data_IF_891239894958
#
_entry.id   IF_891239894958
#
_cell.length_a   1.000
_cell.length_b   1.000
_cell.length_c   1.000
_cell.angle_alpha   90.00
_cell.angle_beta   90.00
_cell.angle_gamma   90.00
#
_symmetry.space_group_name_H-M   'P 1'
#
loop_
_entity.id
_entity.type
_entity.pdbx_description
1 polymer ?
#
# COMPACT_ATOMS: atom_id res chain seq x y z
N UNK A 1 -37.13 -30.66 -2.55
CA UNK A 1 -36.44 -29.07 -4.19
C UNK A 1 -35.71 -28.31 -3.23
N UNK A 2 -34.72 -28.61 -3.67
CA UNK A 2 -33.81 -27.65 -3.61
C UNK A 2 -33.12 -26.75 -4.96
N UNK A 3 -34.41 -25.36 -4.98
CA UNK A 3 -33.62 -24.87 -6.37
C UNK A 3 -32.24 -24.25 -5.82
N UNK A 4 -31.68 -24.66 -6.78
CA UNK A 4 -30.04 -23.62 -6.83
C UNK A 4 -30.17 -22.62 -7.24
N UNK A 5 -30.39 -21.49 -6.63
CA UNK A 5 -30.08 -19.99 -7.05
C UNK A 5 -28.96 -19.51 -7.36
N UNK A 6 -28.36 -19.42 -8.39
CA UNK A 6 -27.10 -19.25 -8.93
C UNK A 6 -26.54 -17.64 -9.07
N UNK A 7 -27.52 -16.56 -8.36
CA UNK A 7 -27.03 -15.38 -8.73
C UNK A 7 -28.02 -14.52 -8.18
N UNK A 8 -27.55 -14.86 -6.66
CA UNK A 8 -28.22 -13.92 -5.63
C UNK A 8 -27.32 -12.59 -5.17
N UNK A 9 -26.09 -12.65 -5.67
CA UNK A 9 -25.29 -11.47 -5.43
C UNK A 9 -24.66 -11.96 -4.43
N UNK A 10 -23.58 -10.91 -4.11
CA UNK A 10 -23.04 -10.60 -2.76
C UNK A 10 -23.74 -10.69 -1.26
N UNK A 11 -23.52 -11.56 -0.27
CA UNK A 11 -23.91 -11.44 1.22
C UNK A 11 -23.67 -9.68 1.88
N UNK A 12 -24.84 -9.31 2.07
CA UNK A 12 -24.73 -7.74 2.63
C UNK A 12 -25.03 -8.27 4.72
N UNK A 13 -25.73 -9.84 4.77
CA UNK A 13 -25.88 -9.36 6.00
C UNK A 13 -26.39 -10.37 6.21
N UNK A 14 -25.49 -11.62 7.97
CA UNK A 14 -25.85 -12.30 7.91
C UNK A 14 -26.68 -11.86 9.72
N UNK A 15 -27.54 -12.51 10.07
CA UNK A 15 -27.96 -12.43 10.95
C UNK A 15 -28.56 -13.91 12.26
N UNK A 16 -27.88 -13.62 13.30
CA UNK A 16 -28.45 -15.51 14.09
C UNK A 16 -29.49 -14.79 14.97
N UNK A 17 -30.53 -15.87 14.60
CA UNK A 17 -31.24 -15.69 15.54
C UNK A 17 -31.88 -16.72 15.75
N UNK A 18 -32.32 -16.43 17.78
CA UNK A 18 -32.74 -17.17 18.85
C UNK A 18 -34.19 -18.41 18.26
N UNK A 19 -34.37 -19.34 17.82
CA UNK A 19 -35.49 -19.48 17.39
C UNK A 19 -36.08 -20.41 18.69
N UNK A 20 -35.78 -19.93 19.99
CA UNK A 20 -36.21 -20.64 20.92
C UNK A 20 -35.82 -22.26 21.71
N UNK A 21 -35.77 -22.64 22.71
CA UNK A 21 -34.81 -23.75 23.70
C UNK A 21 -33.51 -23.87 23.12
N UNK A 22 -32.86 -22.56 23.17
CA UNK A 22 -31.53 -22.57 23.47
C UNK A 22 -31.25 -22.98 21.95
N UNK A 23 -31.82 -23.15 20.27
CA UNK A 23 -31.12 -23.25 19.51
C UNK A 23 -31.18 -22.12 18.77
N UNK A 24 -30.27 -21.82 18.07
CA UNK A 24 -29.71 -20.64 16.93
C UNK A 24 -29.44 -21.21 15.85
N UNK A 25 -30.36 -20.59 14.76
CA UNK A 25 -29.95 -20.25 13.63
C UNK A 25 -29.88 -18.90 12.77
N UNK A 26 -28.85 -19.44 11.45
CA UNK A 26 -28.46 -18.02 10.72
C UNK A 26 -29.31 -17.95 9.51
N UNK A 27 -29.57 -16.48 9.10
CA UNK A 27 -30.08 -15.67 8.41
C UNK A 27 -29.11 -14.71 7.27
N UNK A 28 -29.17 -15.67 5.84
CA UNK A 28 -28.14 -15.02 5.35
C UNK A 28 -28.95 -14.37 4.02
N UNK A 29 -28.62 -12.54 3.66
CA UNK A 29 -29.61 -12.32 2.85
C UNK A 29 -28.66 -11.59 1.90
N UNK A 30 -28.52 -11.51 0.95
CA UNK A 30 -28.07 -10.74 -0.47
C UNK A 30 -28.89 -9.86 -1.32
N UNK A 31 -27.88 -9.47 -1.96
CA UNK A 31 -28.18 -8.20 -2.97
C UNK A 31 -29.36 -8.14 -3.17
N UNK A 32 -29.88 -9.21 -4.30
CA UNK A 32 -31.20 -9.69 -4.94
C UNK A 32 -32.02 -10.10 -4.30
N UNK A 33 -31.93 -10.83 -2.75
CA UNK A 33 -32.94 -11.44 -2.03
C UNK A 33 -33.95 -10.66 -1.62
N UNK A 34 -34.98 -10.79 -1.80
CA UNK A 34 -36.13 -10.27 -1.21
C UNK A 34 -36.26 -10.59 0.24
N UNK A 35 -36.15 -9.38 1.35
CA UNK A 35 -36.51 -9.40 2.33
C UNK A 35 -37.82 -10.14 3.28
N UNK A 36 -39.00 -9.57 2.95
CA UNK A 36 -40.19 -10.49 2.86
C UNK A 36 -39.99 -12.22 2.56
N UNK A 37 -39.28 -12.29 1.20
CA UNK A 37 -39.25 -13.86 1.07
C UNK A 37 -38.09 -14.51 1.69
N UNK A 38 -37.41 -13.99 2.13
CA UNK A 38 -36.36 -14.22 3.22
C UNK A 38 -36.71 -14.61 4.45
N UNK A 39 -37.49 -13.55 5.15
CA UNK A 39 -38.43 -13.97 6.11
C UNK A 39 -39.17 -15.30 6.48
N UNK A 40 -39.84 -15.46 4.97
CA UNK A 40 -40.85 -16.40 5.15
C UNK A 40 -40.34 -17.74 4.87
N UNK A 41 -39.33 -17.96 4.55
CA UNK A 41 -38.24 -18.93 3.78
C UNK A 41 -37.92 -19.70 5.26
N UNK A 42 -37.75 -19.06 5.97
CA UNK A 42 -36.72 -18.69 7.56
C UNK A 42 -38.44 -19.26 8.37
N UNK A 43 -39.34 -18.60 8.36
CA UNK A 43 -40.53 -19.03 9.23
C UNK A 43 -40.79 -20.46 8.76
N UNK A 44 -41.28 -20.62 7.64
CA UNK A 44 -41.51 -22.19 7.03
C UNK A 44 -40.55 -23.04 7.44
N UNK A 45 -39.40 -22.68 7.79
CA UNK A 45 -38.18 -23.67 8.36
C UNK A 45 -38.32 -23.99 9.32
N UNK A 46 -38.81 -23.24 10.58
CA UNK A 46 -38.95 -23.07 11.64
C UNK A 46 -40.13 -22.89 12.46
N UNK A 47 -41.26 -23.26 11.35
CA UNK A 47 -42.96 -23.20 12.02
C UNK A 47 -42.96 -21.83 12.90
N UNK A 48 -42.52 -20.85 12.65
CA UNK A 48 -42.78 -19.34 13.19
C UNK A 48 -44.28 -18.97 12.69
N UNK A 49 -45.20 -17.98 13.61
CA UNK A 49 -46.25 -17.34 13.50
C UNK A 49 -45.64 -16.77 12.41
N UNK A 50 -47.17 -16.08 12.09
CA UNK A 50 -47.35 -15.18 10.66
C UNK A 50 -46.35 -13.58 11.72
N UNK A 51 -47.16 -13.28 12.51
CA UNK A 51 -46.48 -12.16 13.48
C UNK A 51 -44.90 -12.07 13.60
N UNK A 52 -44.48 -13.05 13.58
CA UNK A 52 -42.83 -13.12 13.92
C UNK A 52 -42.26 -13.47 12.34
N UNK A 53 -43.15 -13.39 11.48
CA UNK A 53 -42.60 -13.80 10.24
C UNK A 53 -42.52 -12.32 9.41
N UNK A 54 -43.75 -11.20 10.10
CA UNK A 54 -43.53 -9.98 9.83
C UNK A 54 -42.63 -8.89 10.29
N UNK A 55 -42.74 -9.42 11.60
CA UNK A 55 -41.73 -8.92 12.66
C UNK A 55 -40.00 -8.96 11.79
N UNK A 56 -39.83 -9.99 11.75
CA UNK A 56 -37.84 -10.43 11.11
C UNK A 56 -38.13 -9.83 9.91
N UNK A 57 -39.42 -9.40 9.12
CA UNK A 57 -38.96 -8.92 7.55
C UNK A 57 -38.84 -7.57 8.07
N UNK A 58 -39.58 -7.10 8.98
CA UNK A 58 -39.24 -5.46 9.07
C UNK A 58 -37.54 -5.54 9.68
N UNK A 59 -37.32 -6.05 10.71
CA UNK A 59 -36.15 -6.20 10.80
C UNK A 59 -35.22 -6.21 10.24
N UNK A 60 -34.79 -6.54 9.25
CA UNK A 60 -34.51 -7.08 8.11
C UNK A 60 -34.68 -5.93 6.74
N UNK A 61 -35.17 -5.11 6.87
CA UNK A 61 -35.34 -4.08 6.20
C UNK A 61 -34.69 -2.84 6.88
N UNK A 62 -34.95 -3.00 8.70
CA UNK A 62 -34.19 -2.03 9.31
C UNK A 62 -32.81 -2.01 8.98
N UNK A 63 -32.21 -2.95 8.90
CA UNK A 63 -30.46 -3.80 9.08
C UNK A 63 -30.48 -3.32 7.88
N UNK A 64 -30.72 -3.21 6.60
CA UNK A 64 -30.52 -3.07 5.34
C UNK A 64 -30.30 -1.61 5.26
N UNK A 65 -31.07 -1.00 5.73
CA UNK A 65 -31.29 0.35 5.83
C UNK A 65 -30.57 1.45 6.45
N UNK A 66 -30.20 0.51 7.45
CA UNK A 66 -28.52 1.00 8.37
C UNK A 66 -27.33 1.02 8.24
N UNK A 67 -27.16 -0.09 7.43
CA UNK A 67 -26.38 -0.77 6.47
C UNK A 67 -25.74 0.00 5.68
N UNK A 68 -26.67 0.34 4.36
CA UNK A 68 -26.52 1.26 3.55
C UNK A 68 -26.49 2.79 3.97
N UNK A 69 -27.02 3.25 4.85
CA UNK A 69 -26.93 4.75 5.76
C UNK A 69 -25.30 4.53 5.76
N UNK A 70 -25.03 4.01 6.61
CA UNK A 70 -23.46 3.46 7.36
C UNK A 70 -21.91 4.11 5.76
N UNK A 71 -22.59 2.93 4.59
CA UNK A 71 -22.04 2.96 3.67
C UNK A 71 -21.80 4.09 3.34
N UNK A 72 -23.03 4.99 3.00
CA UNK A 72 -23.21 6.17 2.56
C UNK A 72 -22.73 7.61 3.67
N UNK A 73 -22.76 6.86 4.66
CA UNK A 73 -21.63 8.16 5.32
C UNK A 73 -20.60 7.69 5.86
N UNK A 74 -19.77 6.36 5.42
CA UNK A 74 -18.50 6.60 4.99
C UNK A 74 -17.74 7.12 3.52
N UNK A 75 -18.85 6.64 2.91
CA UNK A 75 -18.53 7.70 1.17
C UNK A 75 -18.73 8.99 1.54
N UNK A 76 -19.37 9.62 2.19
CA UNK A 76 -19.67 10.93 2.32
C UNK A 76 -18.60 11.88 3.46
N UNK A 77 -17.94 10.86 4.39
CA UNK A 77 -17.24 11.56 5.49
C UNK A 77 -15.49 11.31 4.19
N UNK A 78 -15.27 10.39 3.09
CA UNK A 78 -14.27 10.61 2.02
C UNK A 78 -15.02 11.49 0.88
N UNK A 79 -15.53 11.93 1.12
CA UNK A 79 -16.14 13.39 -0.13
C UNK A 79 -17.00 14.40 0.59
N UNK A 80 -16.76 14.78 1.72
CA UNK A 80 -17.03 15.94 2.77
C UNK A 80 -16.06 17.11 3.41
N UNK A 81 -14.94 16.32 3.57
CA UNK A 81 -14.15 17.31 4.27
C UNK A 81 -13.77 18.57 2.47
N UNK A 82 -14.91 18.79 1.30
CA UNK A 82 -14.01 19.82 0.34
C UNK A 82 -14.93 20.93 0.34
N UNK A 83 -16.07 21.04 1.51
CA UNK A 83 -17.52 21.89 1.47
C UNK A 83 -17.51 22.89 2.84
N UNK A 84 -16.65 21.95 3.75
CA UNK A 84 -16.58 23.32 4.88
C UNK A 84 -15.57 23.87 5.39
N UNK A 85 -15.85 25.66 4.60
CA UNK A 85 -15.24 26.93 4.59
C UNK A 85 -14.20 26.86 3.70
N UNK A 86 -14.59 27.86 2.98
CA UNK A 86 -13.93 28.88 1.77
C UNK A 86 -13.19 29.39 3.35
N UNK A 87 -12.02 29.37 3.73
CA UNK A 87 -10.70 29.87 4.11
C UNK A 87 -9.76 28.80 3.41
N UNK A 88 -9.08 29.10 2.21
CA UNK A 88 -8.17 28.23 1.73
C UNK A 88 -6.79 28.78 2.63
N UNK A 89 -6.16 27.96 2.85
CA UNK A 89 -5.09 27.71 3.80
C UNK A 89 -4.27 28.23 2.81
N UNK A 90 -3.84 29.68 3.19
CA UNK A 90 -2.97 30.25 2.11
C UNK A 90 -1.27 29.81 1.94
N UNK A 91 -1.21 28.77 2.92
CA UNK A 91 0.18 27.94 2.66
C UNK A 91 0.01 26.90 2.83
N UNK A 92 0.49 26.25 1.09
CA UNK A 92 0.69 25.11 0.41
C UNK A 92 1.51 23.70 1.66
N UNK A 93 2.71 24.78 2.59
CA UNK A 93 3.30 24.33 3.53
C UNK A 93 2.60 23.64 4.24
N UNK A 94 1.27 24.39 4.80
CA UNK A 94 0.60 23.48 5.52
C UNK A 94 -0.19 22.03 5.28
N UNK A 95 -0.93 22.60 4.11
CA UNK A 95 -1.47 21.56 3.14
C UNK A 95 -0.03 19.75 3.35
N UNK A 96 0.57 20.40 2.55
CA UNK A 96 1.65 19.49 2.94
C UNK A 96 2.05 19.02 4.65
N UNK A 97 2.31 19.63 5.27
CA UNK A 97 2.25 18.86 6.75
C UNK A 97 1.61 18.00 7.09
N UNK A 98 0.30 18.50 6.94
CA UNK A 98 -0.79 17.59 7.37
C UNK A 98 -1.29 16.69 6.33
N UNK A 99 -1.15 16.38 4.91
CA UNK A 99 -0.58 14.73 4.30
C UNK A 99 0.57 14.26 5.08
N UNK A 100 1.57 14.81 5.37
CA UNK A 100 2.99 14.34 6.19
C UNK A 100 2.55 12.98 7.23
N UNK A 101 1.96 14.23 8.18
CA UNK A 101 1.30 13.82 9.16
C UNK A 101 0.32 12.72 8.91
N UNK A 102 -0.51 13.03 8.39
CA UNK A 102 -1.42 11.62 7.37
C UNK A 102 -1.08 10.10 6.97
N UNK A 103 0.14 10.70 6.28
CA UNK A 103 1.09 9.68 5.67
C UNK A 103 1.47 8.47 7.05
N UNK A 104 2.17 9.75 7.45
CA UNK A 104 3.65 9.38 9.02
C UNK A 104 2.43 8.35 9.70
N UNK A 105 0.57 8.64 10.02
CA UNK A 105 -0.12 7.67 10.70
C UNK A 105 -0.68 6.52 10.14
N UNK A 106 -0.41 6.59 9.15
CA UNK A 106 -0.67 5.66 8.34
C UNK A 106 0.02 4.30 8.28
N UNK A 107 1.65 4.90 7.40
CA UNK A 107 2.95 4.25 7.75
C UNK A 107 3.13 3.22 9.32
N UNK A 108 2.82 4.03 10.68
CA UNK A 108 2.42 3.99 12.16
C UNK A 108 1.71 2.42 12.21
N UNK A 109 -0.01 2.59 11.96
CA UNK A 109 -0.52 2.20 11.86
C UNK A 109 -0.20 0.50 11.25
N UNK A 110 0.31 0.39 9.70
CA UNK A 110 0.54 -0.28 9.24
C UNK A 110 1.47 -1.10 9.31
N UNK A 111 2.48 -0.31 10.42
CA UNK A 111 4.07 -1.27 11.32
C UNK A 111 3.37 -1.78 12.31
N UNK A 112 2.48 -1.25 12.95
CA UNK A 112 1.38 -2.09 14.16
C UNK A 112 0.75 -3.37 13.56
N UNK A 113 0.28 -3.09 12.49
CA UNK A 113 -1.26 -4.11 11.96
C UNK A 113 0.28 -5.52 11.71
N UNK A 114 1.28 -5.07 11.30
CA UNK A 114 2.68 -6.18 10.88
C UNK A 114 2.88 -7.09 11.91
N UNK A 115 3.25 -5.81 13.12
CA UNK A 115 3.48 -6.68 13.96
C UNK A 115 2.84 -7.16 14.42
N UNK A 116 1.58 -7.26 14.81
CA UNK A 116 0.44 -8.29 15.65
C UNK A 116 0.51 -9.47 14.87
N UNK A 117 0.39 -9.25 13.06
CA UNK A 117 0.42 -10.68 12.31
C UNK A 117 1.62 -11.41 12.83
N UNK A 118 2.72 -10.61 12.85
CA UNK A 118 4.21 -11.74 12.88
C UNK A 118 4.02 -12.72 14.88
N UNK A 119 3.55 -11.56 15.47
CA UNK A 119 3.64 -11.73 16.82
C UNK A 119 2.86 -13.15 16.75
N UNK A 120 1.41 -13.31 16.15
CA UNK A 120 0.28 -14.24 16.06
C UNK A 120 0.77 -15.69 15.47
N UNK A 121 1.89 -15.35 13.91
CA UNK A 121 2.47 -16.45 13.92
C UNK A 121 3.53 -17.24 14.36
N UNK A 122 4.27 -16.36 15.56
CA UNK A 122 5.27 -16.83 16.13
C UNK A 122 4.65 -17.18 17.72
N UNK A 123 3.47 -16.85 17.69
CA UNK A 123 2.46 -17.26 19.01
C UNK A 123 1.97 -18.85 18.08
N UNK A 124 1.67 -18.98 16.82
CA UNK A 124 1.02 -20.27 16.42
C UNK A 124 2.06 -21.41 16.31
N UNK A 125 3.26 -20.72 16.07
CA UNK A 125 4.57 -21.92 15.61
C UNK A 125 5.64 -22.26 17.11
N UNK A 126 5.34 -21.68 18.19
CA UNK A 126 5.76 -21.59 19.65
C UNK A 126 4.41 -21.92 20.41
N UNK A 127 3.35 -22.24 19.78
CA UNK A 127 2.60 -23.22 20.62
C UNK A 127 3.62 -24.28 20.83
N UNK A 128 3.93 -24.47 21.79
CA UNK A 128 4.38 -25.38 22.91
C UNK A 128 2.47 -25.50 23.58
N UNK A 129 2.21 -26.81 23.75
CA UNK A 129 1.14 -27.07 24.45
C UNK A 129 1.41 -27.74 25.50
N UNK A 130 2.23 -27.53 26.59
CA UNK A 130 2.66 -28.73 27.65
C UNK A 130 1.63 -29.40 27.97
N UNK A 131 1.42 -30.68 27.78
CA UNK A 131 0.92 -31.84 27.96
C UNK A 131 0.75 -32.12 29.97
N UNK A 132 -0.21 -30.87 30.11
CA UNK A 132 -0.87 -30.05 31.51
C UNK A 132 -1.93 -31.69 31.94
N UNK A 133 -0.76 -32.46 32.89
CA UNK A 133 -1.74 -33.44 33.75
C UNK A 133 -2.98 -33.16 34.25
N UNK A 134 -4.08 -34.03 34.23
CA UNK A 134 -5.16 -33.70 34.51
C UNK A 134 -5.45 -32.44 36.11
N UNK A 135 -4.58 -33.09 37.02
CA UNK A 135 -5.13 -32.51 38.23
C UNK A 135 -4.19 -30.67 37.71
N UNK A 136 -3.07 -30.68 37.28
CA UNK A 136 -2.72 -29.20 36.63
C UNK A 136 -3.93 -28.44 36.40
N UNK A 137 -4.70 -29.20 35.40
CA UNK A 137 -5.84 -28.71 34.29
C UNK A 137 -6.68 -28.63 35.45
N UNK A 138 -7.78 -29.21 36.57
CA UNK A 138 -8.36 -28.87 37.31
C UNK A 138 -8.13 -27.72 38.11
N UNK A 139 -6.62 -27.75 38.89
CA UNK A 139 -6.07 -26.51 39.44
C UNK A 139 -6.05 -24.80 38.63
N UNK A 140 -5.43 -25.19 37.42
CA UNK A 140 -6.65 -23.94 36.37
C UNK A 140 -7.35 -23.46 36.52
N UNK A 141 -8.63 -24.53 36.17
CA UNK A 141 -10.06 -24.45 35.81
C UNK A 141 -11.00 -23.39 37.40
N UNK A 142 -10.33 -24.46 38.48
CA UNK A 142 -10.36 -23.58 39.83
C UNK A 142 -10.23 -22.66 39.97
N UNK A 143 -9.22 -21.91 39.50
CA UNK A 143 -8.87 -20.37 39.55
C UNK A 143 -10.11 -19.34 38.69
N UNK A 144 -10.11 -19.79 37.50
CA UNK A 144 -10.69 -19.06 36.50
C UNK A 144 -12.41 -18.98 37.36
N UNK A 145 -12.81 -20.22 37.97
CA UNK A 145 -14.15 -20.24 38.26
C UNK A 145 -14.85 -19.35 39.91
N UNK A 146 -13.46 -19.06 40.40
CA UNK A 146 -13.49 -17.98 41.23
C UNK A 146 -14.40 -16.46 40.60
N UNK A 147 -15.22 -16.34 40.95
CA UNK A 147 -15.89 -15.48 39.80
C UNK A 147 -15.69 -14.50 40.96
N UNK A 148 -15.34 -12.71 40.81
CA UNK A 148 -14.87 -12.19 41.52
C UNK A 148 -16.46 -11.54 42.69
N UNK A 149 -17.11 -11.90 42.33
CA UNK A 149 -18.68 -12.22 42.81
C UNK A 149 -18.16 -12.51 44.59
N UNK A 150 -17.57 -13.91 44.51
CA UNK A 150 -17.53 -15.11 45.46
C UNK A 150 -16.21 -14.53 46.89
N UNK A 151 -15.68 -14.06 46.27
CA UNK A 151 -14.22 -13.22 46.69
C UNK A 151 -15.36 -11.81 47.48
N UNK A 152 -16.05 -11.26 47.13
CA UNK A 152 -17.05 -10.20 47.96
C UNK A 152 -18.04 -11.03 48.99
N UNK A 153 -18.41 -11.62 48.95
CA UNK A 153 -19.09 -12.11 50.15
C UNK A 153 -18.49 -12.92 50.94
N UNK A 154 -17.57 -13.34 50.90
CA UNK A 154 -16.62 -13.58 52.19
C UNK A 154 -16.74 -12.34 52.86
N UNK A 155 -16.59 -11.22 52.65
CA UNK A 155 -16.23 -9.96 52.69
C UNK A 155 -17.23 -9.13 53.52
N UNK A 156 -18.65 -9.49 53.37
CA UNK A 156 -19.89 -8.82 53.55
C UNK A 156 -20.26 -9.56 54.98
N UNK A 157 -20.33 -10.46 55.44
CA UNK A 157 -20.75 -10.83 56.68
C UNK A 157 -19.96 -10.87 58.15
N UNK A 158 -19.41 -9.97 58.03
CA UNK A 158 -18.42 -9.41 59.05
C UNK A 158 -18.70 -7.84 59.46
N UNK A 159 -20.16 -7.36 59.76
CA UNK A 159 -19.92 -6.07 60.29
C UNK A 159 -21.08 -6.49 61.79
N UNK A 160 -20.21 -5.92 62.76
CA UNK A 160 -20.66 -5.64 63.92
C UNK A 160 -20.36 -6.65 64.67
N UNK A 161 -18.79 -6.67 65.19
CA UNK A 161 -18.44 -7.09 66.82
C UNK A 161 -17.15 -6.07 66.87
N UNK A 162 -17.32 -4.85 67.75
CA UNK A 162 -16.08 -4.06 68.17
C UNK A 162 -14.91 -4.28 67.45
N UNK A 163 -14.34 -4.18 66.99
CA UNK A 163 -12.90 -4.53 65.99
C UNK A 163 -12.02 -2.94 67.40
N UNK A 164 -10.97 -3.64 67.98
CA UNK A 164 -10.00 -3.01 68.62
C UNK A 164 -8.86 -3.26 68.05
N UNK A 165 -8.95 -3.12 66.99
CA UNK A 165 -7.66 -3.69 66.03
C UNK A 165 -7.26 -2.22 65.29
N UNK A 166 -6.20 -1.35 65.54
CA UNK A 166 -5.56 -0.82 64.68
C UNK A 166 -4.78 -1.21 63.99
N UNK A 167 -4.57 -1.10 62.36
CA UNK A 167 -3.24 -2.03 61.87
C UNK A 167 -2.29 -0.93 61.86
N UNK A 168 -1.21 -1.95 62.44
CA UNK A 168 0.23 -1.22 62.87
C UNK A 168 0.88 -0.89 61.26
N UNK A 169 1.05 -0.34 60.62
CA UNK A 169 1.40 -0.18 59.64
C UNK A 169 2.69 -0.12 59.53
N UNK A 170 3.73 -1.03 58.83
CA UNK A 170 5.02 -0.65 59.45
C UNK A 170 5.78 0.34 58.65
N UNK A 171 6.79 0.53 59.97
CA UNK A 171 7.72 1.82 59.61
C UNK A 171 7.98 2.37 58.66
N UNK A 172 8.44 1.11 57.93
CA UNK A 172 8.54 1.31 56.11
C UNK A 172 7.61 2.09 54.81
N UNK A 173 6.82 1.54 55.31
CA UNK A 173 5.52 1.97 54.70
C UNK A 173 4.88 3.68 55.22
N UNK A 174 4.80 3.93 56.21
CA UNK A 174 4.68 4.87 57.34
C UNK A 174 5.71 6.50 56.39
N UNK A 175 7.11 5.89 56.12
CA UNK A 175 8.56 6.80 55.66
C UNK A 175 7.68 6.73 54.40
N UNK A 176 7.13 5.76 53.70
CA UNK A 176 6.92 6.22 52.00
C UNK A 176 5.70 6.59 51.85
N UNK A 177 4.84 7.03 52.52
CA UNK A 177 3.39 7.83 52.29
C UNK A 177 3.79 9.09 53.22
N UNK A 178 4.86 9.15 54.18
CA UNK A 178 4.98 10.54 54.69
C UNK A 178 5.81 11.94 53.94
N UNK A 179 5.19 12.54 53.73
CA UNK A 179 5.30 13.93 53.77
C UNK A 179 6.53 13.96 52.26
N UNK A 180 5.97 14.33 51.41
CA UNK A 180 6.28 15.40 50.63
C UNK A 180 5.50 16.20 49.68
N UNK A 181 5.13 16.83 50.31
CA UNK A 181 4.28 18.21 49.48
C UNK A 181 4.79 18.92 48.21
N UNK A 182 6.31 18.65 48.24
CA UNK A 182 6.84 18.82 47.38
C UNK A 182 7.50 17.89 46.50
N UNK A 183 7.06 16.61 46.60
CA UNK A 183 7.70 15.74 45.52
C UNK A 183 7.15 16.16 43.81
N UNK A 184 6.35 16.95 44.15
CA UNK A 184 5.96 16.95 42.74
C UNK A 184 6.46 18.39 41.90
N UNK A 185 7.12 19.36 43.39
CA UNK A 185 8.05 20.18 43.00
C UNK A 185 9.42 19.54 42.77
N UNK A 186 10.00 18.76 43.33
CA UNK A 186 11.35 18.15 42.73
C UNK A 186 11.22 17.18 41.37
N UNK A 187 10.12 16.64 40.99
CA UNK A 187 9.70 15.70 39.83
C UNK A 187 10.00 17.17 39.00
N UNK A 188 9.15 17.96 38.93
CA UNK A 188 9.39 19.16 38.02
C UNK A 188 10.71 19.99 37.81
N UNK A 189 11.62 19.91 38.82
CA UNK A 189 13.02 20.16 38.84
C UNK A 189 13.38 19.25 38.06
N UNK A 190 13.43 18.14 38.66
CA UNK A 190 14.22 16.80 37.75
C UNK A 190 13.63 16.63 36.41
N UNK A 191 12.44 16.74 35.99
CA UNK A 191 12.05 17.04 34.35
C UNK A 191 12.90 18.35 33.66
N UNK A 192 12.78 18.98 34.22
CA UNK A 192 13.48 20.27 33.85
C UNK A 192 15.48 20.04 33.66
N UNK A 193 15.80 19.80 34.53
CA UNK A 193 17.55 19.24 34.58
C UNK A 193 17.38 18.24 33.53
N UNK A 194 16.68 17.31 33.64
CA UNK A 194 16.50 16.28 32.93
C UNK A 194 16.70 16.48 30.86
N UNK A 195 15.54 17.87 30.52
CA UNK A 195 15.32 18.30 29.25
C UNK A 195 16.39 19.15 28.94
N UNK A 196 17.49 20.08 30.04
CA UNK A 196 18.45 20.82 29.67
C UNK A 196 19.47 19.43 29.20
N UNK A 197 19.61 18.77 29.94
CA UNK A 197 20.99 17.56 30.05
C UNK A 197 20.46 17.23 28.52
N UNK A 198 19.68 16.52 27.90
CA UNK A 198 19.30 16.15 26.12
C UNK A 198 18.92 17.39 25.52
N UNK A 199 19.04 18.53 26.06
CA UNK A 199 19.45 19.78 25.09
C UNK A 199 20.70 20.06 24.48
N UNK A 200 21.67 20.14 25.88
CA UNK A 200 22.99 20.05 25.59
C UNK A 200 23.60 18.68 25.02
N UNK A 201 23.05 17.70 25.73
CA UNK A 201 23.65 16.42 24.38
C UNK A 201 23.25 16.77 22.79
N UNK A 202 22.54 17.22 22.48
CA UNK A 202 21.78 17.29 20.87
C UNK A 202 22.73 18.47 20.81
N UNK A 203 22.86 19.97 21.25
CA UNK A 203 24.31 20.32 21.20
C UNK A 203 25.81 20.15 20.68
N UNK A 204 26.10 19.23 21.78
CA UNK A 204 27.40 18.89 22.11
C UNK A 204 27.27 17.92 20.36
N UNK A 205 26.55 16.81 20.10
CA UNK A 205 26.57 16.18 18.91
C UNK A 205 26.72 16.84 17.55
N UNK A 206 25.38 18.13 17.00
CA UNK A 206 25.30 19.38 16.25
C UNK A 206 26.34 19.59 16.35
N UNK A 207 27.94 20.12 17.04
CA UNK A 207 29.06 20.22 17.24
C UNK A 207 29.99 19.67 16.48
N UNK A 208 29.66 18.14 17.17
CA UNK A 208 30.49 17.10 17.14
C UNK A 208 30.37 16.18 15.82
N UNK A 209 29.23 15.79 15.42
CA UNK A 209 28.91 15.14 14.28
C UNK A 209 27.91 15.39 12.98
N UNK A 210 28.28 16.70 12.91
CA UNK A 210 27.80 17.27 11.72
C UNK A 210 29.14 18.37 11.25
N UNK A 211 30.02 17.90 9.93
CA UNK A 211 31.13 18.16 9.43
C UNK A 211 30.76 18.96 8.30
N UNK A 212 29.43 19.73 8.34
CA UNK A 212 28.51 20.40 7.71
C UNK A 212 28.34 22.02 8.45
N UNK A 213 29.21 22.84 8.46
CA UNK A 213 28.24 23.76 9.02
C UNK A 213 27.99 25.42 8.39
N UNK A 214 27.52 25.73 6.99
CA UNK A 214 27.05 26.17 6.07
C UNK A 214 27.22 27.51 6.99
N UNK A 215 28.02 28.44 6.49
CA UNK A 215 28.13 29.60 7.09
C UNK A 215 27.17 30.28 6.40
N UNK A 216 25.61 30.65 6.16
CA UNK A 216 24.75 31.86 5.84
C UNK A 216 25.08 32.64 6.31
N UNK A 217 26.10 33.57 5.57
CA UNK A 217 26.78 34.86 5.84
C UNK A 217 25.18 35.50 5.00
N UNK A 218 24.30 35.94 5.70
CA UNK A 218 23.37 36.83 5.38
C UNK A 218 23.76 38.24 4.25
N UNK A 219 24.44 37.98 3.14
CA UNK A 219 25.01 39.02 2.09
C UNK A 219 23.44 39.15 1.58
N UNK A 220 23.85 40.78 1.42
CA UNK A 220 22.61 41.26 1.10
C UNK A 220 21.98 40.71 -0.42
N UNK A 221 20.58 40.83 -0.26
CA UNK A 221 19.76 40.93 -1.51
C UNK A 221 20.76 41.82 -2.79
N UNK A 222 20.87 40.58 -4.19
CA UNK A 222 21.70 41.66 -4.81
C UNK A 222 20.97 42.63 -5.24
N UNK A 223 21.22 43.65 -5.36
CA UNK A 223 20.40 45.04 -5.94
C UNK A 223 20.00 44.56 -7.18
N UNK A 224 20.66 44.05 -8.09
CA UNK A 224 20.40 44.08 -9.72
C UNK A 224 20.35 42.24 -10.20
N UNK A 225 19.51 42.48 -11.30
CA UNK A 225 19.90 40.57 -11.89
C UNK A 225 21.02 40.79 -13.29
N UNK A 226 21.81 41.76 -13.21
CA UNK A 226 23.11 41.67 -13.98
C UNK A 226 23.95 41.60 -12.97
N UNK A 227 23.79 41.91 -11.53
CA UNK A 227 25.03 41.64 -10.86
C UNK A 227 24.65 39.98 -10.62
N UNK A 228 24.00 39.27 -10.54
CA UNK A 228 23.93 38.02 -10.39
C UNK A 228 24.42 37.23 -11.21
N UNK A 229 24.15 37.58 -12.65
CA UNK A 229 24.66 36.70 -13.90
C UNK A 229 26.52 37.00 -13.85
N UNK A 230 26.77 38.21 -13.80
CA UNK A 230 28.32 38.07 -13.36
C UNK A 230 28.67 37.55 -12.69
N UNK A 231 28.06 37.91 -11.53
CA UNK A 231 28.20 36.40 -10.10
C UNK A 231 28.59 35.12 -10.34
N UNK A 232 27.38 34.90 -11.18
CA UNK A 232 27.53 33.19 -11.65
C UNK A 232 28.57 33.30 -13.00
N UNK A 233 28.85 34.18 -13.95
CA UNK A 233 29.54 33.70 -14.57
C UNK A 233 31.59 33.76 -14.24
N UNK A 234 31.42 34.78 -12.90
CA UNK A 234 32.60 34.88 -12.54
C UNK A 234 32.70 33.38 -11.40
N UNK A 235 32.01 33.14 -10.90
CA UNK A 235 31.83 31.60 -10.51
C UNK A 235 32.26 30.78 -11.11
N UNK A 236 32.00 30.33 -12.03
CA UNK A 236 31.79 29.39 -13.15
C UNK A 236 33.44 29.37 -13.63
N UNK A 237 34.23 30.46 -13.96
CA UNK A 237 35.39 31.24 -14.46
C UNK A 237 36.08 30.35 -13.19
N UNK A 238 36.17 31.14 -12.32
CA UNK A 238 37.02 30.78 -11.13
C UNK A 238 37.44 28.69 -10.93
N UNK A 239 35.75 28.53 -11.07
CA UNK A 239 36.04 27.30 -11.21
C UNK A 239 36.38 26.34 -11.85
N UNK A 240 36.62 26.71 -13.60
CA UNK A 240 37.00 26.32 -14.84
C UNK A 240 38.69 26.10 -14.52
N UNK A 241 39.21 27.55 -14.09
CA UNK A 241 40.46 27.77 -13.59
C UNK A 241 41.33 27.00 -13.13
N UNK A 242 40.78 27.02 -12.16
CA UNK A 242 40.99 25.96 -10.58
C UNK A 242 40.94 24.17 -11.35
N UNK A 243 40.47 24.35 -12.50
CA UNK A 243 39.94 22.72 -12.87
C UNK A 243 41.46 22.38 -13.63
N UNK A 244 42.15 23.70 -14.37
CA UNK A 244 42.84 24.00 -15.29
C UNK A 244 44.47 23.69 -13.77
N UNK A 245 44.48 24.41 -13.36
CA UNK A 245 45.36 24.29 -12.34
C UNK A 245 45.68 23.29 -11.73
N UNK A 246 44.40 22.27 -11.30
CA UNK A 246 44.52 20.71 -10.66
C UNK A 246 45.08 19.67 -11.83
N UNK A 247 44.57 20.34 -13.19
CA UNK A 247 45.02 19.36 -14.40
C UNK A 247 46.49 19.80 -14.56
N UNK A 248 47.28 20.96 -14.66
CA UNK A 248 48.22 21.19 -14.37
C UNK A 248 49.24 20.46 -13.38
N UNK A 249 48.90 20.86 -12.24
CA UNK A 249 49.62 19.92 -11.23
C UNK A 249 49.81 18.57 -11.30
N UNK A 250 48.58 17.90 -11.94
CA UNK A 250 48.43 16.47 -11.53
C UNK A 250 48.97 16.14 -12.67
N UNK A 251 48.19 16.44 -14.07
CA UNK A 251 48.43 15.75 -15.29
C UNK A 251 50.14 15.37 -15.42
N UNK A 252 50.68 14.44 -15.02
CA UNK A 252 51.59 13.81 -15.89
C UNK A 252 51.86 13.43 -16.85
N UNK A 253 51.46 14.24 -17.71
CA UNK A 253 51.90 13.63 -19.61
C UNK A 253 52.89 12.71 -19.58
N UNK A 254 54.12 12.65 -19.11
CA UNK A 254 55.37 11.80 -19.51
C UNK A 254 55.75 11.71 -18.02
N UNK A 255 56.46 10.14 -18.12
CA UNK A 255 56.87 9.31 -17.07
C UNK A 255 58.04 10.62 -16.70
N UNK A 256 58.60 10.52 -15.50
CA UNK A 256 59.74 11.14 -15.25
C UNK A 256 60.74 10.34 -15.34
N UNK A 257 60.97 9.12 -15.44
CA UNK A 257 62.43 8.62 -15.71
C UNK A 257 62.71 8.81 -17.08
N UNK A 258 61.32 8.11 -17.80
CA UNK A 258 61.55 7.68 -19.15
C UNK A 258 61.36 9.12 -20.37
N UNK A 259 60.73 10.14 -19.37
CA UNK A 259 60.38 11.24 -20.39
C UNK A 259 59.39 10.81 -21.60
N UNK A 260 58.91 9.74 -21.52
CA UNK A 260 58.04 9.19 -22.86
C UNK A 260 56.39 9.58 -22.47
N UNK A 261 55.45 9.82 -23.18
CA UNK A 261 54.35 10.23 -22.71
C UNK A 261 53.73 8.87 -22.71
N UNK A 262 52.63 8.80 -21.15
CA UNK A 262 52.06 7.58 -20.43
C UNK A 262 51.55 6.89 -22.38
N UNK A 263 51.50 5.36 -22.16
CA UNK A 263 50.46 5.01 -23.27
C UNK A 263 49.06 5.21 -22.93
N UNK A 264 48.00 5.87 -23.89
CA UNK A 264 46.91 5.81 -24.30
C UNK A 264 46.47 4.92 -24.39
N UNK A 265 45.76 3.73 -24.33
CA UNK A 265 45.40 2.97 -25.37
C UNK A 265 44.52 3.39 -26.21
N UNK A 266 44.33 2.96 -27.10
CA UNK A 266 43.69 3.23 -28.18
C UNK A 266 42.31 2.22 -28.12
N UNK A 267 41.39 2.69 -27.63
CA UNK A 267 39.70 2.19 -27.17
C UNK A 267 39.72 1.98 -28.43
N UNK A 268 38.49 1.18 -29.00
CA UNK A 268 38.88 1.03 -31.15
C UNK A 268 37.81 2.10 -31.08
N UNK A 269 38.15 2.79 -32.46
CA UNK A 269 37.59 3.44 -33.45
C UNK A 269 36.11 4.50 -32.61
N UNK A 270 36.25 5.09 -31.73
CA UNK A 270 35.33 5.47 -30.81
C UNK A 270 34.64 6.61 -32.74
N UNK A 271 33.68 5.99 -33.58
CA UNK A 271 33.28 7.02 -34.79
C UNK A 271 33.47 8.18 -34.67
N UNK A 272 34.35 8.44 -35.62
CA UNK A 272 34.92 10.25 -36.10
C UNK A 272 33.50 10.59 -36.65
N UNK A 273 32.32 10.52 -36.27
CA UNK A 273 31.59 11.36 -36.38
C UNK A 273 32.35 12.81 -36.04
N UNK A 274 32.65 13.50 -37.39
CA UNK A 274 33.43 15.18 -36.79
C UNK A 274 31.93 15.74 -36.53
N UNK A 275 32.29 15.95 -35.02
CA UNK A 275 30.89 16.65 -34.63
C UNK A 275 31.18 18.03 -35.33
N UNK A 276 29.86 18.12 -36.14
CA UNK A 276 29.74 19.16 -37.25
C UNK A 276 29.33 20.65 -36.09
N UNK A 277 30.01 21.69 -36.07
CA UNK A 277 29.92 22.46 -35.38
C UNK A 277 28.92 23.23 -34.99
N UNK A 278 28.02 22.59 -35.59
CA UNK A 278 26.59 23.08 -34.92
C UNK A 278 26.37 22.61 -34.06
N UNK A 279 25.69 23.47 -32.93
CA UNK A 279 25.08 23.06 -31.50
C UNK A 279 24.08 22.38 -31.99
N UNK A 280 24.41 20.46 -31.12
CA UNK A 280 23.25 19.65 -30.93
C UNK A 280 22.05 20.15 -31.33
N UNK A 281 21.14 20.81 -30.27
CA UNK A 281 19.73 21.48 -30.35
C UNK A 281 19.93 22.11 -32.03
N UNK A 282 20.00 23.05 -32.58
CA UNK A 282 19.68 22.95 -33.94
C UNK A 282 19.46 21.86 -34.73
N UNK A 283 20.89 20.74 -35.03
CA UNK A 283 20.56 19.27 -35.41
C UNK A 283 19.35 18.65 -34.82
N UNK A 284 19.16 18.74 -33.97
CA UNK A 284 18.02 18.02 -33.86
C UNK A 284 16.60 18.56 -33.83
N UNK A 285 16.58 19.81 -34.33
CA UNK A 285 15.20 20.55 -34.35
C UNK A 285 15.26 20.63 -36.00
N UNK A 286 16.21 20.31 -36.94
CA UNK A 286 16.12 20.56 -38.16
C UNK A 286 15.55 18.74 -38.49
N UNK A 287 16.06 17.76 -37.49
CA UNK A 287 15.90 16.71 -37.73
C UNK A 287 14.19 16.15 -37.22
N UNK A 288 13.78 17.16 -36.32
CA UNK A 288 12.47 16.52 -35.98
C UNK A 288 11.52 17.03 -37.00
N UNK A 289 12.07 18.06 -38.05
CA UNK A 289 11.09 18.32 -39.53
C UNK A 289 10.90 17.59 -40.94
N UNK A 290 11.98 16.25 -40.84
CA UNK A 290 12.15 15.67 -41.51
C UNK A 290 10.99 14.10 -41.69
N UNK A 291 10.23 14.10 -42.02
CA UNK A 291 9.31 13.32 -41.91
C UNK A 291 10.27 12.30 -42.88
N UNK A 292 9.88 10.60 -41.98
CA UNK A 292 10.79 9.81 -42.54
C UNK A 292 9.71 9.15 -44.38
N UNK A 293 10.27 9.64 -45.16
CA UNK A 293 10.60 9.23 -46.68
C UNK A 293 11.26 7.45 -46.59
N UNK A 294 10.61 6.64 -46.14
CA UNK A 294 10.56 5.28 -46.11
C UNK A 294 11.58 4.80 -46.85
N UNK A 295 13.01 4.42 -46.30
CA UNK A 295 14.38 3.75 -46.94
C UNK A 295 13.51 2.14 -47.44
N UNK A 296 13.34 1.91 -49.19
CA UNK A 296 13.20 0.34 -48.88
C UNK A 296 14.02 -0.42 -48.60
N UNK A 297 13.72 -1.35 -48.50
CA UNK A 297 14.49 -2.56 -47.62
C UNK A 297 15.79 -2.54 -46.74
N UNK A 298 15.29 -2.81 -45.55
CA UNK A 298 16.34 -3.37 -44.38
C UNK A 298 15.94 -5.18 -43.84
N UNK A 299 16.92 -6.23 -44.71
CA UNK A 299 16.25 -7.22 -44.23
C UNK A 299 15.99 -7.98 -42.49
N UNK A 300 15.20 -7.91 -42.37
CA UNK A 300 14.45 -7.83 -41.05
C UNK A 300 15.21 -9.51 -40.47
N UNK A 301 16.13 -9.21 -39.11
CA UNK A 301 16.78 -9.95 -38.62
C UNK A 301 15.71 -10.02 -37.27
N UNK A 302 15.00 -11.14 -36.74
CA UNK A 302 13.83 -10.87 -36.05
C UNK A 302 15.10 -11.07 -34.50
N UNK A 303 14.99 -10.08 -34.05
CA UNK A 303 15.84 -10.08 -32.30
C UNK A 303 14.52 -10.54 -31.21
N UNK A 304 14.80 -11.87 -31.11
CA UNK A 304 14.31 -12.45 -29.93
C UNK A 304 14.73 -12.19 -28.58
N UNK A 305 13.45 -10.55 -28.30
CA UNK A 305 14.01 -9.91 -26.76
C UNK A 305 13.37 -11.17 -25.82
N UNK A 306 13.91 -12.21 -25.29
CA UNK A 306 13.75 -13.13 -24.04
C UNK A 306 12.49 -11.53 -23.12
N UNK A 307 11.41 -11.82 -23.42
CA UNK A 307 10.38 -10.86 -22.24
C UNK A 307 11.32 -11.44 -20.84
N UNK A 308 11.19 -10.74 -19.90
CA UNK A 308 10.93 -11.45 -18.28
C UNK A 308 9.52 -11.49 -18.07
N UNK A 309 9.81 -12.68 -17.21
CA UNK A 309 8.28 -13.21 -16.93
C UNK A 309 7.07 -12.10 -16.23
N UNK A 310 8.10 -11.22 -15.68
CA UNK A 310 6.87 -10.53 -15.02
C UNK A 310 6.13 -9.40 -16.33
N UNK A 311 6.86 -9.11 -17.50
CA UNK A 311 6.06 -8.41 -18.69
C UNK A 311 5.21 -8.93 -19.09
N UNK A 312 5.89 -10.85 -19.47
CA UNK A 312 4.40 -11.70 -20.15
C UNK A 312 3.36 -12.01 -19.19
N UNK A 313 3.63 -12.07 -17.99
CA UNK A 313 2.34 -12.05 -17.01
C UNK A 313 1.58 -10.26 -17.12
N UNK A 314 2.30 -9.28 -17.27
CA UNK A 314 1.55 -8.17 -17.58
C UNK A 314 0.72 -7.53 -18.81
N UNK A 315 1.00 -8.56 -20.18
CA UNK A 315 0.35 -8.60 -21.14
C UNK A 315 -0.50 -9.40 -21.52
N UNK A 316 -0.30 -10.83 -20.41
CA UNK A 316 -1.52 -11.73 -20.31
C UNK A 316 -2.79 -11.06 -19.69
N UNK A 317 -1.87 -10.05 -18.32
CA UNK A 317 -3.64 -9.62 -18.09
C UNK A 317 -4.31 -8.63 -18.55
N UNK A 318 -3.28 -7.60 -19.52
CA UNK A 318 -3.77 -6.82 -20.55
C UNK A 318 -4.83 -7.55 -21.41
N UNK A 319 -4.42 -8.66 -22.03
CA UNK A 319 -5.31 -9.30 -22.98
C UNK A 319 -6.62 -9.61 -22.09
N UNK A 320 -6.46 -10.51 -21.05
CA UNK A 320 -7.40 -11.05 -20.85
C UNK A 320 -8.43 -9.71 -20.09
N UNK A 321 -8.23 -8.98 -19.69
CA UNK A 321 -9.06 -7.35 -19.42
C UNK A 321 -9.83 -6.91 -20.94
N UNK A 322 -8.95 -7.22 -21.64
CA UNK A 322 -9.16 -6.36 -22.80
C UNK A 322 -10.24 -7.66 -23.49
N UNK A 323 -10.17 -8.62 -23.86
CA UNK A 323 -10.69 -9.99 -24.12
C UNK A 323 -12.50 -9.82 -23.37
N UNK A 324 -12.38 -9.56 -22.00
CA UNK A 324 -13.70 -9.73 -21.20
C UNK A 324 -14.16 -8.33 -21.17
N UNK A 325 -13.81 -7.15 -22.05
CA UNK A 325 -14.02 -5.61 -22.64
C UNK A 325 -14.72 -6.11 -23.32
N UNK A 326 -14.65 -6.90 -24.50
CA UNK A 326 -15.11 -6.61 -25.96
C UNK A 326 -15.96 -8.42 -25.40
N UNK A 327 -15.91 -9.19 -24.69
CA UNK A 327 -16.86 -9.96 -24.63
C UNK A 327 -18.09 -9.57 -23.80
N UNK A 328 -18.15 -8.44 -22.54
CA UNK A 328 -19.09 -7.82 -22.24
C UNK A 328 -20.00 -6.63 -23.35
N UNK A 329 -19.41 -6.44 -24.18
CA UNK A 329 -19.54 -5.15 -25.63
C UNK A 329 -20.66 -6.09 -26.25
N UNK A 330 -20.38 -7.45 -26.65
CA UNK A 330 -20.90 -8.28 -27.55
C UNK A 330 -22.28 -8.98 -26.88
N UNK A 331 -22.41 -8.38 -25.41
CA UNK A 331 -23.56 -8.86 -24.45
C UNK A 331 -23.96 -10.00 -24.47
N UNK A 332 -23.67 -10.71 -23.53
CA UNK A 332 -23.45 -12.43 -23.54
C UNK A 332 -24.82 -12.09 -22.79
N UNK A 333 -25.77 -13.47 -23.03
CA UNK A 333 -26.97 -13.92 -21.96
C UNK A 333 -26.40 -14.23 -20.65
N UNK A 334 -27.88 -14.42 -19.83
CA UNK A 334 -27.40 -14.56 -18.42
C UNK A 334 -27.08 -15.59 -18.15
N UNK A 335 -26.89 -16.73 -18.89
CA UNK A 335 -25.72 -17.09 -18.61
C UNK A 335 -24.05 -17.70 -18.86
N UNK A 336 -23.76 -15.87 -19.14
CA UNK A 336 -22.73 -15.81 -19.84
C UNK A 336 -21.96 -16.15 -21.18
N UNK A 337 -23.32 -16.44 -21.80
CA UNK A 337 -22.70 -17.17 -23.03
C UNK A 337 -23.39 -16.02 -24.64
N UNK A 338 -22.65 -15.86 -25.70
CA UNK A 338 -22.45 -15.58 -26.89
C UNK A 338 -23.35 -16.11 -27.72
N UNK A 339 -24.58 -15.92 -28.18
CA UNK A 339 -25.18 -16.65 -29.10
C UNK A 339 -24.73 -15.32 -30.17
N UNK A 340 -24.67 -15.83 -32.12
CA UNK A 340 -24.46 -14.44 -33.05
C UNK A 340 -25.65 -13.98 -32.90
N UNK A 341 -26.75 -14.07 -32.95
CA UNK A 341 -28.39 -13.61 -32.76
C UNK A 341 -28.48 -12.74 -32.09
N UNK A 342 -27.80 -12.90 -30.82
CA UNK A 342 -27.81 -11.73 -30.00
C UNK A 342 -27.22 -10.99 -29.76
N UNK A 343 -26.08 -10.71 -30.36
CA UNK A 343 -24.29 -10.50 -30.64
C UNK A 343 -25.00 -8.60 -30.78
N UNK A 344 -24.77 -7.45 -29.83
CA UNK A 344 -24.77 -6.00 -30.17
C UNK A 344 -23.44 -5.85 -30.77
N UNK A 345 -23.84 -5.54 -31.96
CA UNK A 345 -22.68 -4.91 -32.97
C UNK A 345 -22.22 -3.24 -32.89
N UNK A 346 -23.19 -2.85 -32.27
CA UNK A 346 -23.13 -1.38 -32.61
C UNK A 346 -22.22 -0.55 -31.33
N UNK A 347 -22.03 -1.10 -30.25
CA UNK A 347 -21.13 -1.10 -29.08
C UNK A 347 -19.83 -1.08 -29.17
N UNK A 348 -19.15 -1.70 -29.99
CA UNK A 348 -17.74 -2.36 -30.17
C UNK A 348 -17.23 -1.19 -31.47
N UNK A 349 -16.41 -0.59 -30.88
CA UNK A 349 -15.45 0.17 -32.01
C UNK A 349 -15.79 -0.50 -33.28
N UNK A 350 -15.73 -0.02 -34.62
CA UNK A 350 -15.74 -0.10 -35.87
C UNK A 350 -14.24 -0.95 -36.07
N UNK A 351 -12.93 -0.82 -35.53
CA UNK A 351 -12.11 -1.01 -35.59
C UNK A 351 -11.23 -2.38 -35.38
N UNK A 352 -12.02 -2.72 -34.66
CA UNK A 352 -12.23 -3.63 -33.63
C UNK A 352 -13.14 -4.87 -33.69
N UNK A 353 -14.56 -4.38 -34.55
CA UNK A 353 -15.46 -5.06 -35.03
C UNK A 353 -14.94 -5.71 -36.33
N UNK A 354 -13.92 -4.82 -36.68
CA UNK A 354 -13.56 -5.39 -38.31
C UNK A 354 -12.32 -6.41 -37.80
N UNK A 355 -11.28 -6.64 -36.79
CA UNK A 355 -10.84 -7.57 -36.53
C UNK A 355 -11.15 -8.65 -35.73
N UNK A 356 -12.41 -8.87 -35.12
CA UNK A 356 -13.03 -9.85 -34.70
C UNK A 356 -14.10 -10.35 -35.33
N UNK A 357 -14.44 -9.54 -36.65
CA UNK A 357 -15.21 -10.49 -37.19
C UNK A 357 -15.18 -11.59 -37.89
N UNK A 358 -13.89 -12.04 -38.38
CA UNK A 358 -13.98 -13.50 -38.97
C UNK A 358 -14.44 -14.73 -37.54
N UNK A 359 -14.23 -14.43 -36.68
CA UNK A 359 -14.13 -15.17 -35.40
C UNK A 359 -16.15 -15.27 -35.44
N UNK A 360 -16.47 -14.09 -35.30
CA UNK A 360 -18.38 -13.77 -35.51
C UNK A 360 -19.22 -14.54 -36.81
N UNK A 361 -18.19 -14.51 -37.76
CA UNK A 361 -18.83 -15.40 -39.26
C UNK A 361 -18.32 -17.09 -38.63
N UNK A 362 -17.57 -17.33 -37.86
CA UNK A 362 -17.13 -18.55 -37.51
C UNK A 362 -18.13 -19.07 -36.25
N UNK A 363 -18.65 -18.22 -35.47
CA UNK A 363 -19.82 -18.56 -35.00
C UNK A 363 -21.25 -18.95 -35.35
N UNK A 364 -21.47 -17.97 -36.37
CA UNK A 364 -22.76 -17.77 -37.18
C UNK A 364 -22.62 -19.23 -37.96
N UNK A 365 -21.43 -19.43 -38.61
CA UNK A 365 -21.73 -21.05 -39.01
C UNK A 365 -21.82 -22.51 -38.18
N UNK A 366 -21.57 -21.83 -37.13
CA UNK A 366 -21.64 -23.18 -36.84
C UNK A 366 -23.18 -23.35 -35.60
N UNK A 367 -23.40 -22.13 -35.34
CA UNK A 367 -24.78 -21.87 -34.80
C UNK A 367 -24.59 -22.37 -33.28
N UNK A 368 -23.24 -22.29 -32.59
CA UNK A 368 -22.92 -22.75 -31.10
C UNK A 368 -22.81 -21.19 -30.21
N UNK A 369 -23.65 -21.77 -28.83
CA UNK A 369 -23.01 -20.29 -28.58
C UNK A 369 -21.99 -20.77 -27.88
N UNK A 370 -20.98 -19.35 -27.52
CA UNK A 370 -19.54 -19.26 -27.16
C UNK A 370 -19.73 -19.03 -25.70
N UNK A 371 -18.93 -19.50 -24.46
CA UNK A 371 -18.68 -18.92 -23.36
C UNK A 371 -17.47 -18.33 -23.43
N UNK A 372 -16.88 -18.09 -21.95
CA UNK A 372 -15.83 -17.00 -22.25
C UNK A 372 -14.65 -17.57 -22.15
N UNK A 373 -14.04 -19.13 -21.86
CA UNK A 373 -13.01 -18.91 -22.02
C UNK A 373 -13.22 -19.52 -23.11
N UNK A 374 -13.96 -20.17 -23.60
CA UNK A 374 -13.48 -20.63 -25.39
C UNK A 374 -13.65 -19.27 -26.43
N UNK A 375 -14.03 -18.18 -25.36
CA UNK A 375 -13.89 -17.05 -26.45
C UNK A 375 -12.36 -16.53 -26.38
N UNK A 376 -11.83 -16.52 -24.99
CA UNK A 376 -10.29 -16.33 -24.91
C UNK A 376 -9.51 -17.20 -25.96
N UNK A 377 -9.79 -18.18 -25.96
CA UNK A 377 -8.86 -19.54 -26.59
C UNK A 377 -8.79 -19.14 -28.47
N UNK A 378 -10.58 -18.61 -28.75
CA UNK A 378 -10.34 -18.41 -29.91
C UNK A 378 -9.71 -16.92 -30.75
N UNK A 379 -10.41 -16.04 -29.52
CA UNK A 379 -9.20 -14.90 -29.36
C UNK A 379 -7.86 -14.80 -29.55
N UNK A 380 -7.53 -16.36 -28.46
CA UNK A 380 -5.80 -15.59 -29.07
C UNK A 380 -5.38 -16.75 -30.60
N UNK A 381 -5.96 -17.49 -30.77
CA UNK A 381 -6.06 -17.91 -32.33
C UNK A 381 -6.16 -16.54 -33.30
N UNK A 382 -6.96 -16.04 -33.35
CA UNK A 382 -7.37 -14.87 -33.78
C UNK A 382 -5.75 -13.98 -33.97
N UNK A 383 -5.46 -13.53 -32.63
CA UNK A 383 -4.14 -12.60 -32.20
C UNK A 383 -3.13 -13.25 -32.89
N UNK A 384 -3.18 -14.56 -32.78
CA UNK A 384 -1.92 -15.44 -32.97
C UNK A 384 -1.82 -15.05 -35.43
N UNK A 385 -2.68 -14.83 -35.71
CA UNK A 385 -2.80 -14.65 -37.51
C UNK A 385 -2.52 -13.14 -37.32
N UNK A 386 -3.57 -11.97 -36.79
CA UNK A 386 -2.72 -10.90 -37.28
C UNK A 386 -1.93 -10.24 -36.92
N UNK A 387 -1.49 -9.23 -37.62
CA UNK A 387 -0.19 -7.94 -38.03
C UNK A 387 -0.29 -7.34 -36.22
N UNK A 388 1.20 -6.74 -36.09
CA UNK A 388 1.34 -6.58 -34.82
C UNK A 388 0.95 -4.98 -35.08
N UNK A 389 0.78 -4.28 -35.87
CA UNK A 389 0.09 -3.15 -36.01
C UNK A 389 -1.62 -3.53 -35.26
N UNK A 390 -2.43 -4.50 -35.93
CA UNK A 390 -3.48 -4.41 -35.53
C UNK A 390 -3.57 -4.86 -34.36
N UNK A 391 -2.88 -5.96 -33.69
CA UNK A 391 -2.65 -6.51 -32.06
C UNK A 391 -2.39 -4.93 -31.42
N UNK A 392 -1.89 -4.21 -31.66
CA UNK A 392 -1.36 -2.89 -30.40
C UNK A 392 -2.84 -2.40 -30.61
N UNK A 393 -3.27 -1.93 -31.68
CA UNK A 393 -4.59 -1.30 -31.88
C UNK A 393 -5.70 -1.86 -31.17
N UNK A 394 -5.86 -3.33 -31.30
CA UNK A 394 -7.00 -3.89 -30.43
C UNK A 394 -6.62 -4.06 -28.84
N UNK A 395 -5.48 -3.69 -28.31
CA UNK A 395 -4.81 -3.79 -26.92
C UNK A 395 -5.06 -2.66 -26.10
N UNK A 396 -4.66 -1.44 -27.54
CA UNK A 396 -4.73 0.14 -26.69
C UNK A 396 -6.11 0.26 -26.21
N UNK A 397 -6.65 0.36 -25.47
CA UNK A 397 -7.63 0.74 -25.11
C UNK A 397 -8.15 2.81 -24.91
N UNK A 398 -9.03 2.78 -26.12
CA UNK A 398 -9.45 4.32 -26.74
C UNK A 398 -9.77 4.67 -25.40
N UNK A 399 -9.41 5.56 -25.17
CA UNK A 399 -10.01 6.40 -24.01
C UNK A 399 -11.16 7.42 -24.78
N UNK A 400 -12.31 6.66 -24.59
CA UNK A 400 -13.26 7.58 -25.19
C UNK A 400 -13.61 8.91 -24.82
N UNK A 401 -13.04 9.50 -25.37
CA UNK A 401 -13.34 11.09 -24.79
C UNK A 401 -14.75 11.20 -24.73
N UNK A 402 -14.99 11.23 -23.25
CA UNK A 402 -16.46 11.91 -23.26
C UNK A 402 -17.19 13.66 -23.57
N UNK A 403 -17.52 13.55 -24.36
CA UNK A 403 -17.86 14.69 -25.32
C UNK A 403 -19.04 15.00 -24.71
N UNK A 404 -18.70 15.78 -23.19
CA UNK A 404 -19.78 16.61 -22.99
C UNK A 404 -19.53 17.96 -23.62
N UNK A 405 -20.77 18.41 -24.27
CA UNK A 405 -21.16 19.79 -24.84
C UNK A 405 -21.60 20.15 -23.47
N UNK A 406 -21.12 21.06 -22.52
CA UNK A 406 -20.75 22.43 -23.11
C UNK A 406 -20.26 23.44 -21.94
N UNK A 407 -19.99 24.46 -22.21
CA UNK A 407 -19.29 25.55 -21.75
C UNK A 407 -18.46 25.80 -20.71
N UNK A 408 -17.42 26.39 -21.02
CA UNK A 408 -16.18 27.24 -20.23
C UNK A 408 -15.39 26.73 -19.08
N UNK A 409 -13.96 26.07 -19.74
CA UNK A 409 -13.09 27.17 -19.57
C UNK A 409 -11.63 26.48 -20.00
N UNK A 410 -10.69 26.64 -20.76
CA UNK A 410 -9.48 26.50 -21.40
C UNK A 410 -8.83 26.11 -20.33
N UNK A 411 -8.07 24.99 -19.65
CA UNK A 411 -7.96 24.41 -18.73
C UNK A 411 -6.49 24.17 -19.68
N UNK A 412 -5.33 24.79 -19.50
CA UNK A 412 -3.98 24.57 -20.13
C UNK A 412 -3.66 22.87 -19.55
N UNK A 413 -3.36 22.14 -20.60
CA UNK A 413 -2.35 20.93 -21.01
C UNK A 413 -1.50 21.44 -20.99
N UNK A 414 -0.48 21.47 -19.55
CA UNK A 414 1.09 21.11 -19.13
C UNK A 414 1.16 21.69 -18.16
N UNK A 415 0.79 20.79 -17.47
CA UNK A 415 1.89 20.46 -15.82
C UNK A 415 2.38 19.24 -15.61
N UNK A 416 3.85 18.64 -16.74
CA UNK A 416 4.89 17.57 -16.28
C UNK A 416 4.49 16.73 -14.93
N UNK A 417 4.04 16.72 -14.49
CA UNK A 417 4.37 15.29 -13.45
C UNK A 417 5.53 15.08 -12.60
N UNK A 418 6.18 16.29 -12.57
CA UNK A 418 7.42 16.12 -11.68
C UNK A 418 7.17 15.52 -10.43
N UNK A 419 6.34 15.95 -9.48
CA UNK A 419 5.79 15.96 -8.24
C UNK A 419 5.88 14.33 -8.46
N UNK A 420 5.18 13.90 -9.43
CA UNK A 420 5.18 12.09 -9.17
C UNK A 420 5.86 11.41 -8.96
N UNK A 421 7.18 11.71 -9.63
CA UNK A 421 8.74 10.91 -9.99
C UNK A 421 9.44 10.97 -8.74
N UNK A 422 9.48 11.92 -8.32
CA UNK A 422 9.85 12.18 -7.20
C UNK A 422 8.98 11.46 -5.88
N UNK A 423 8.34 11.52 -5.44
CA UNK A 423 7.20 10.42 -4.79
C UNK A 423 7.65 8.98 -5.41
N UNK A 424 7.46 8.74 -6.60
CA UNK A 424 7.66 7.37 -6.82
C UNK A 424 9.13 6.59 -6.09
N UNK A 425 10.18 8.21 -6.63
CA UNK A 425 11.51 7.22 -5.93
C UNK A 425 11.84 7.60 -4.76
N UNK A 426 10.95 7.96 -3.69
CA UNK A 426 10.62 7.84 -1.75
C UNK A 426 9.98 6.56 -2.33
N UNK A 427 8.93 6.63 -2.67
CA UNK A 427 8.09 4.82 -2.27
C UNK A 427 9.31 3.72 -2.72
N UNK A 428 9.77 4.02 -3.73
CA UNK A 428 10.84 2.79 -3.94
C UNK A 428 11.74 2.64 -3.19
N UNK A 429 12.84 3.47 -2.74
CA UNK A 429 13.36 3.95 -1.44
C UNK A 429 13.10 3.12 -0.10
N UNK A 430 11.68 3.28 -0.26
CA UNK A 430 11.09 3.03 1.22
C UNK A 430 10.55 1.73 1.59
N UNK A 431 10.25 1.21 -0.17
CA UNK A 431 10.16 -0.28 -0.63
C UNK A 431 11.48 -1.14 -0.32
N UNK A 432 12.92 -0.54 -0.73
CA UNK A 432 13.99 -1.01 -0.56
C UNK A 432 14.58 -1.15 0.30
N UNK A 433 14.45 -0.54 1.63
CA UNK A 433 14.52 -0.03 2.93
C UNK A 433 13.94 -1.01 4.13
N UNK A 434 12.19 -1.54 3.38
CA UNK A 434 11.60 -2.37 4.24
C UNK A 434 12.09 -3.86 4.27
N UNK A 435 12.39 -4.18 2.59
CA UNK A 435 12.74 -5.61 2.80
C UNK A 435 14.00 -5.64 3.17
N UNK A 436 14.62 -4.50 2.71
CA UNK A 436 16.40 -5.28 3.92
C UNK A 436 16.33 -4.93 5.17
N UNK A 437 15.31 -4.92 5.62
CA UNK A 437 14.99 -4.49 6.81
C UNK A 437 14.48 -6.11 7.58
N UNK A 438 13.48 -6.45 6.71
CA UNK A 438 12.67 -7.97 7.00
C UNK A 438 13.70 -9.06 6.60
N UNK A 439 15.01 -8.92 5.94
CA UNK A 439 15.88 -9.72 4.77
C UNK A 439 16.77 -9.89 6.78
N UNK A 440 17.30 -8.46 6.95
CA UNK A 440 17.91 -8.90 8.37
C UNK A 440 17.02 -9.38 9.85
N UNK A 441 16.58 -9.28 9.52
CA UNK A 441 15.20 -9.98 10.75
C UNK A 441 15.30 -11.39 10.58
N UNK A 442 14.77 -11.70 9.70
CA UNK A 442 15.12 -13.33 9.02
C UNK A 442 16.82 -13.89 8.88
N UNK A 443 17.77 -13.27 8.93
CA UNK A 443 19.03 -13.49 9.19
C UNK A 443 19.21 -13.61 10.82
N UNK A 444 18.78 -12.81 11.84
CA UNK A 444 18.69 -13.13 13.00
C UNK A 444 17.84 -13.81 13.71
N UNK A 445 17.01 -14.34 12.89
CA UNK A 445 15.93 -15.31 13.70
C UNK A 445 17.19 -16.47 12.98
N UNK A 446 17.46 -16.94 12.09
CA UNK A 446 18.38 -17.91 11.74
C UNK A 446 19.77 -18.17 12.39
N UNK A 447 20.16 -17.15 12.72
CA UNK A 447 21.29 -16.71 13.55
C UNK A 447 21.47 -17.56 15.04
N UNK A 448 19.44 -16.75 15.70
CA UNK A 448 19.21 -17.63 16.86
C UNK A 448 18.78 -18.88 16.94
N UNK A 449 18.33 -19.74 15.69
CA UNK A 449 17.88 -20.93 15.70
C UNK A 449 19.15 -21.84 15.45
N UNK A 450 20.80 -21.11 14.71
CA UNK A 450 21.90 -21.67 14.53
C UNK A 450 22.71 -21.41 16.04
N UNK A 451 22.27 -20.81 17.21
CA UNK A 451 22.83 -20.52 18.15
C UNK A 451 22.36 -21.89 19.00
N UNK A 452 23.52 -22.66 18.96
CA UNK A 452 23.55 -23.94 19.86
C UNK A 452 24.75 -23.75 21.14
N UNK A 453 24.72 -22.72 21.75
CA UNK A 453 25.43 -22.03 23.03
C UNK A 453 24.25 -22.31 23.87
N UNK A 454 23.62 -23.47 24.75
CA UNK A 454 22.76 -24.02 26.18
C UNK A 454 24.09 -23.21 26.97
N UNK A 455 23.79 -22.38 27.52
CA UNK A 455 25.05 -22.17 29.05
C UNK A 455 24.40 -23.45 29.65
N UNK A 456 25.03 -23.54 30.45
CA UNK A 456 25.11 -24.85 31.40
C UNK A 456 24.76 -24.33 32.73
N UNK A 457 23.86 -24.06 33.21
CA UNK A 457 23.83 -23.01 34.54
C UNK A 457 24.09 -23.95 35.19
N UNK A 458 24.59 -24.49 35.82
CA UNK A 458 25.05 -24.83 37.70
C UNK A 458 23.89 -24.55 38.35
N UNK A 459 22.87 -25.76 38.55
CA UNK A 459 22.27 -25.75 39.81
C UNK A 459 22.45 -24.98 40.84
N UNK A 460 22.34 -23.73 41.72
CA UNK A 460 22.17 -23.65 42.94
C UNK A 460 22.21 -24.75 44.00
N UNK A 461 23.16 -25.02 44.81
CA UNK A 461 22.55 -25.87 45.99
C UNK A 461 21.77 -25.11 46.72
N UNK A 462 20.53 -25.72 46.74
CA UNK A 462 19.72 -25.16 47.88
C UNK A 462 19.46 -25.77 49.30
N UNK A 463 21.22 -26.41 49.97
CA UNK A 463 21.50 -26.88 51.33
C UNK A 463 21.81 -25.84 51.93
N UNK A 464 21.00 -24.38 51.78
CA UNK A 464 21.57 -23.69 53.31
C UNK A 464 20.00 -22.82 53.76
N UNK A 465 19.19 -23.97 53.35
CA UNK A 465 18.00 -24.04 54.11
C UNK A 465 17.76 -25.23 55.24
N UNK A 466 18.41 -25.47 56.33
CA UNK A 466 17.89 -26.13 57.60
C UNK A 466 18.26 -25.72 58.29
#
# INVERSE_FOLDING_TARGET
MVSKRTDRGYEILNITVDVGGGKQDRIIVHENDDPPAVARDFAIKHNLSAKLESALSKNIYELIRDIIKDQFQLSNSFSSKTNASISDPKNYGEKLYMKGLKHKEQVEANKQLLKMQLEREVAQKTSFKPIINENSRKLAKNAQSRSNADIYHHNQQVVETEYTYAPKINEKSLKLAGNSTNRIQELYEEAKLKKQRIQSMYEHAKKTEFPFKPSILVRGQPSSPNEVVERLLNSKQNYDEYIEELRKKYEVTRDPETGQAFFHPNLGKSYKMQRTQENVWDSLYKQQKRTPEMPEEYPYMPVKLESKARTDKILLKVKIDRFSEIFQQLNPDVNGLIAFKNINMNEIDSIVLKIIMPLLLELEELDQPLNFEEFVDSMENLLKTLSQAEKDVFLTKQKRKIEEQDNSTKKSVNSCDFVNLYQRHIDQKSMTSAKLEIEREKKKILELEGCTFHPQTTKYPTSLFK
#
